data_IF_240034115098
#
_entry.id   IF_240034115098
#
_cell.length_a   1.000
_cell.length_b   1.000
_cell.length_c   1.000
_cell.angle_alpha   90.00
_cell.angle_beta   90.00
_cell.angle_gamma   90.00
#
_symmetry.space_group_name_H-M   'P 1'
#
loop_
_entity.id
_entity.type
_entity.pdbx_description
1 polymer ?
#
# COMPACT_ATOMS: atom_id res chain seq x y z
N UNK A 1 4.99 1.29 -16.48
CA UNK A 1 3.80 1.84 -17.46
C UNK A 1 4.01 3.51 -17.25
N UNK A 2 4.65 4.55 -16.70
CA UNK A 2 5.25 5.65 -17.35
C UNK A 2 4.15 6.19 -15.86
N UNK A 3 4.19 6.10 -14.89
CA UNK A 3 3.40 6.95 -13.42
C UNK A 3 4.43 7.13 -12.71
N UNK A 4 5.83 7.20 -12.76
CA UNK A 4 6.52 8.08 -12.34
C UNK A 4 6.12 10.01 -11.76
N UNK A 5 6.79 9.93 -10.77
CA UNK A 5 5.72 11.33 -10.52
C UNK A 5 4.68 11.45 -10.56
N UNK A 6 3.29 10.79 -10.68
CA UNK A 6 2.11 10.92 -10.63
C UNK A 6 1.79 10.36 -9.38
N UNK A 7 2.32 9.79 -8.69
CA UNK A 7 1.87 9.14 -7.06
C UNK A 7 2.39 10.12 -5.94
N UNK A 8 1.99 10.12 -4.74
CA UNK A 8 2.59 10.91 -3.57
C UNK A 8 2.54 9.49 -2.19
N UNK A 9 1.79 8.60 -2.40
CA UNK A 9 1.71 7.99 -1.20
C UNK A 9 1.83 6.81 -1.72
N UNK A 10 2.42 5.24 -1.56
CA UNK A 10 2.09 3.94 -1.46
C UNK A 10 2.49 3.49 -0.60
N UNK A 11 1.06 2.20 -0.43
CA UNK A 11 1.41 1.45 0.90
C UNK A 11 1.23 -0.07 0.42
N UNK A 12 2.38 -1.03 0.64
CA UNK A 12 2.18 -2.64 0.12
C UNK A 12 2.17 -3.51 1.71
N UNK A 13 1.29 -3.66 2.16
CA UNK A 13 1.10 -4.12 2.89
C UNK A 13 1.56 -5.73 3.26
N UNK A 14 2.49 -6.15 4.16
CA UNK A 14 2.50 -7.33 4.50
C UNK A 14 2.51 -7.63 5.62
N UNK A 15 1.98 -9.41 5.43
CA UNK A 15 1.61 -10.21 6.52
C UNK A 15 3.28 -10.26 7.72
N UNK A 16 3.32 -9.99 8.31
CA UNK A 16 4.58 -9.65 9.92
C UNK A 16 4.68 -10.94 10.41
N UNK A 17 3.88 -11.83 10.32
CA UNK A 17 3.72 -13.62 10.74
C UNK A 17 4.72 -14.57 9.53
N UNK A 18 4.42 -14.08 8.20
CA UNK A 18 4.63 -14.93 7.19
C UNK A 18 5.75 -13.95 6.19
N UNK A 19 5.71 -12.78 6.47
CA UNK A 19 6.59 -11.89 5.77
C UNK A 19 6.72 -11.82 4.30
N UNK A 20 5.33 -12.14 3.81
CA UNK A 20 4.62 -12.02 2.58
C UNK A 20 3.49 -10.83 2.21
N UNK A 21 4.01 -10.40 1.14
CA UNK A 21 2.50 -9.43 0.42
C UNK A 21 1.80 -9.99 1.10
N UNK A 22 0.73 -9.05 0.85
CA UNK A 22 -0.83 -9.38 0.78
C UNK A 22 -1.48 -9.41 -0.40
N UNK A 23 -0.72 -8.88 -1.26
CA UNK A 23 -1.42 -9.20 -2.71
C UNK A 23 -2.50 -7.67 -3.25
N UNK A 24 -1.83 -7.14 -2.25
CA UNK A 24 -2.69 -5.56 -2.82
C UNK A 24 -1.98 -4.40 -2.09
N UNK A 25 -2.05 -3.09 -3.17
CA UNK A 25 -1.30 -1.71 -2.25
C UNK A 25 -2.26 -0.79 -2.45
N UNK A 26 -2.07 0.17 -1.59
CA UNK A 26 -3.08 0.98 -1.73
C UNK A 26 -1.64 2.83 -2.02
N UNK A 27 -2.42 3.01 -2.96
CA UNK A 27 -1.62 4.23 -3.91
C UNK A 27 -2.49 5.36 -4.02
N UNK A 28 -2.03 6.51 -3.82
CA UNK A 28 -2.61 8.08 -3.87
C UNK A 28 -2.07 8.48 -4.56
N UNK A 29 -2.33 8.81 -5.52
CA UNK A 29 -2.06 9.85 -7.46
C UNK A 29 -2.36 11.46 -6.75
N UNK A 30 -1.88 12.32 -7.52
CA UNK A 30 -1.46 13.74 -7.18
C UNK A 30 -2.57 14.33 -7.79
N UNK A 31 -3.40 13.69 -8.79
CA UNK A 31 -4.27 14.17 -9.49
C UNK A 31 -5.66 13.28 -9.92
N UNK A 32 -6.93 13.44 -10.43
CA UNK A 32 -7.88 12.84 -10.14
C UNK A 32 -7.11 12.23 -11.89
N UNK A 33 -6.98 13.19 -12.80
CA UNK A 33 -6.68 12.19 -14.22
C UNK A 33 -5.44 11.02 -14.20
N UNK A 34 -4.69 10.84 -13.50
CA UNK A 34 -3.41 10.14 -13.08
C UNK A 34 -4.08 9.23 -12.22
N UNK A 35 -5.04 9.19 -11.61
CA UNK A 35 -5.72 8.07 -10.88
C UNK A 35 -6.43 6.99 -12.15
N UNK A 36 -7.70 8.17 -12.61
CA UNK A 36 -8.22 7.11 -13.99
C UNK A 36 -7.50 6.77 -15.02
N UNK A 37 -6.36 7.50 -14.91
CA UNK A 37 -5.41 6.69 -16.32
C UNK A 37 -4.62 5.70 -15.66
N UNK A 38 -4.53 5.06 -14.40
CA UNK A 38 -4.09 3.81 -14.10
C UNK A 38 -5.28 2.99 -13.94
N UNK A 39 -6.34 3.76 -13.39
CA UNK A 39 -7.32 2.52 -13.77
C UNK A 39 -7.73 1.74 -14.78
N UNK A 40 -7.75 2.55 -16.01
CA UNK A 40 -7.28 2.00 -17.74
C UNK A 40 -6.29 0.89 -17.78
N UNK A 41 -5.43 1.50 -17.53
CA UNK A 41 -4.40 0.46 -17.38
C UNK A 41 -4.09 -0.57 -16.91
N UNK A 42 -4.38 -0.63 -15.16
CA UNK A 42 -4.25 -1.96 -14.65
C UNK A 42 -5.45 -2.49 -14.51
N UNK A 43 -6.76 -2.25 -14.40
CA UNK A 43 -8.31 -2.91 -14.14
C UNK A 43 -7.87 -3.96 -15.55
N UNK A 44 -7.95 -5.15 -15.21
CA UNK A 44 -7.72 -6.70 -15.68
C UNK A 44 -6.04 -6.66 -16.17
N UNK A 45 -5.48 -5.94 -15.75
CA UNK A 45 -3.94 -6.35 -16.51
C UNK A 45 -3.81 -8.40 -16.17
N UNK A 46 -2.46 -8.56 -16.68
CA UNK A 46 -2.33 -9.87 -16.35
C UNK A 46 -1.14 -10.14 -17.24
N UNK A 47 -0.80 -9.53 -17.61
CA UNK A 47 0.78 -9.27 -18.54
C UNK A 47 2.09 -9.42 -17.48
N UNK A 48 2.09 -10.15 -16.49
CA UNK A 48 3.01 -9.95 -15.40
C UNK A 48 4.40 -10.70 -16.19
N UNK A 49 5.40 -10.53 -15.79
CA UNK A 49 6.83 -10.83 -16.22
C UNK A 49 7.18 -12.06 -15.87
N UNK A 50 5.88 -12.80 -15.05
CA UNK A 50 5.83 -14.19 -14.34
C UNK A 50 4.90 -14.84 -15.00
N UNK A 51 4.82 -16.30 -15.30
CA UNK A 51 3.15 -17.27 -14.79
C UNK A 51 2.89 -16.93 -13.98
N UNK A 52 1.29 -16.57 -14.38
CA UNK A 52 0.40 -16.17 -13.23
C UNK A 52 -0.82 -16.58 -13.71
N UNK A 53 -1.84 -16.90 -13.24
CA UNK A 53 -3.47 -16.27 -13.64
C UNK A 53 -3.84 -15.18 -12.87
N UNK A 54 -3.23 -14.42 -12.34
CA UNK A 54 -3.77 -13.49 -11.45
C UNK A 54 -3.98 -12.02 -12.41
N UNK A 55 -5.57 -11.46 -11.96
CA UNK A 55 -5.95 -10.25 -12.85
C UNK A 55 -5.71 -9.48 -11.68
N UNK A 56 -5.41 -8.04 -12.21
CA UNK A 56 -4.99 -6.62 -11.46
C UNK A 56 -6.48 -6.72 -11.42
N UNK A 57 -7.12 -5.99 -9.68
CA UNK A 57 -8.35 -5.09 -9.99
C UNK A 57 -8.02 -3.76 -9.50
N UNK A 58 -8.56 -3.01 -9.27
CA UNK A 58 -8.36 -1.53 -9.22
C UNK A 58 -9.54 -0.96 -8.85
N UNK A 59 -9.82 -0.37 -7.35
CA UNK A 59 -10.88 0.16 -6.27
C UNK A 59 -10.49 1.42 -6.30
N UNK A 60 -11.77 1.92 -6.34
CA UNK A 60 -11.70 3.25 -5.04
C UNK A 60 -11.44 2.86 -3.94
N UNK A 61 -10.02 3.65 -3.09
CA UNK A 61 -9.44 3.54 -2.04
C UNK A 61 -10.87 4.38 -0.52
N UNK A 62 -11.63 3.59 -0.17
CA UNK A 62 -12.80 4.22 0.87
C UNK A 62 -12.42 3.24 2.23
N UNK A 63 -12.50 4.24 3.40
CA UNK A 63 -12.26 5.57 2.97
C UNK A 63 -11.40 6.37 3.14
N UNK A 64 -10.51 6.14 2.92
CA UNK A 64 -9.17 7.24 2.52
C UNK A 64 -9.11 7.40 1.33
N UNK A 65 -9.00 8.66 1.14
CA UNK A 65 -9.14 9.75 -0.43
C UNK A 65 -7.99 10.80 -0.38
N UNK A 66 -7.20 10.76 -0.94
CA UNK A 66 -6.17 11.79 -0.22
C UNK A 66 -4.71 11.93 0.41
N UNK A 67 -3.64 12.25 -0.10
CA UNK A 67 -2.79 12.01 0.61
C UNK A 67 -2.74 12.05 2.02
N UNK A 68 -3.46 13.47 3.13
CA UNK A 68 -3.56 13.73 4.08
C UNK A 68 -4.14 12.67 4.83
N UNK A 69 -5.42 12.34 4.04
CA UNK A 69 -6.07 11.45 4.71
C UNK A 69 -5.24 9.79 4.72
N UNK A 70 -4.64 9.81 4.22
CA UNK A 70 -3.62 8.10 4.44
C UNK A 70 -2.55 8.66 5.08
N UNK A 71 -1.91 9.73 5.44
CA UNK A 71 -1.04 10.21 6.58
C UNK A 71 -1.59 9.85 7.53
N UNK A 72 -2.93 10.45 7.85
CA UNK A 72 -3.15 10.46 9.12
C UNK A 72 -4.07 8.68 9.23
N UNK A 73 -4.16 8.14 8.68
CA UNK A 73 -3.94 6.95 8.87
C UNK A 73 -3.49 6.46 9.30
N UNK A 74 -2.12 5.94 8.47
CA UNK A 74 -0.86 5.62 9.11
C UNK A 74 0.87 6.18 10.09
N UNK A 75 0.13 7.35 10.10
CA UNK A 75 1.21 8.28 11.05
C UNK A 75 1.17 7.35 12.40
N UNK A 76 0.07 6.66 13.41
CA UNK A 76 -0.05 6.35 14.35
C UNK A 76 0.07 4.82 14.96
N UNK A 77 0.21 4.48 13.11
CA UNK A 77 0.04 2.90 13.06
C UNK A 77 0.93 1.96 13.86
N UNK A 78 1.08 0.96 14.16
CA UNK A 78 1.88 -0.40 14.42
C UNK A 78 2.91 -0.48 12.97
N UNK A 79 2.73 0.02 12.49
CA UNK A 79 3.44 -0.02 10.96
C UNK A 79 4.64 0.68 10.99
N UNK A 80 4.49 1.96 11.54
CA UNK A 80 5.62 2.69 11.69
C UNK A 80 6.90 2.77 12.86
N UNK A 81 6.08 1.71 14.08
CA UNK A 81 6.95 1.42 14.40
C UNK A 81 8.54 0.60 14.10
N UNK A 82 9.56 1.35 15.13
CA UNK A 82 11.13 1.04 14.70
C UNK A 82 11.30 -0.52 14.59
N UNK A 83 10.61 -1.51 15.21
CA UNK A 83 11.15 -2.93 14.53
C UNK A 83 10.85 -3.01 13.32
N UNK A 84 9.98 -2.46 12.67
CA UNK A 84 9.45 -2.98 11.13
C UNK A 84 9.94 -1.90 10.44
N UNK A 85 11.02 -3.03 9.09
CA UNK A 85 11.50 -2.63 8.10
C UNK A 85 10.99 -1.52 7.40
N UNK A 86 11.96 -0.67 7.01
CA UNK A 86 11.73 0.56 6.41
C UNK A 86 11.22 0.19 4.92
N UNK A 87 10.96 -0.66 4.35
CA UNK A 87 10.78 -1.07 3.13
C UNK A 87 9.41 -1.65 3.52
N UNK A 88 9.14 -2.21 4.64
CA UNK A 88 7.80 -2.20 4.76
C UNK A 88 6.35 -1.07 5.28
N UNK A 89 7.38 -0.06 5.16
CA UNK A 89 6.43 1.15 5.72
C UNK A 89 5.68 2.03 4.95
N UNK A 90 4.52 2.50 4.71
CA UNK A 90 3.88 3.61 3.62
C UNK A 90 4.91 4.52 3.41
N UNK A 91 5.08 5.20 2.17
CA UNK A 91 6.01 6.17 2.00
C UNK A 91 5.66 7.15 1.41
N UNK A 92 5.85 8.31 1.32
CA UNK A 92 5.17 9.68 0.79
C UNK A 92 6.56 10.19 -0.07
N UNK A 93 5.91 10.30 -1.88
CA UNK A 93 6.85 10.65 -2.29
C UNK A 93 6.59 12.43 -3.07
N UNK A 94 7.39 13.02 -3.57
CA UNK A 94 7.73 14.66 -3.72
C UNK A 94 8.05 13.99 -5.86
N UNK A 95 7.44 14.02 -6.39
CA UNK A 95 7.80 14.05 -7.77
C UNK A 95 9.06 13.21 -8.16
N UNK A 96 8.55 11.67 -7.40
CA UNK A 96 8.96 10.99 -7.62
C UNK A 96 9.93 10.00 -6.59
N UNK A 97 10.54 11.65 -5.44
CA UNK A 97 11.48 11.07 -4.87
C UNK A 97 10.73 10.69 -3.73
N UNK A 98 11.10 10.14 -2.68
CA UNK A 98 10.30 9.56 -1.41
C UNK A 98 11.35 10.45 -0.21
N UNK A 99 10.35 11.20 0.62
CA UNK A 99 10.86 12.00 1.53
C UNK A 99 10.22 11.91 2.89
N UNK A 100 10.28 12.14 3.80
CA UNK A 100 10.71 11.56 5.13
C UNK A 100 8.88 11.46 5.45
N UNK A 101 8.49 10.67 6.16
CA UNK A 101 7.09 10.24 6.96
C UNK A 101 6.63 11.03 7.88
N UNK A 102 5.64 11.95 8.50
CA UNK A 102 5.57 12.40 9.16
C UNK A 102 5.82 11.28 10.83
N UNK A 103 6.61 12.09 11.78
CA UNK A 103 6.98 11.15 12.84
C UNK A 103 5.45 11.26 13.81
N UNK A 104 5.02 10.10 14.70
CA UNK A 104 3.82 9.73 15.10
C UNK A 104 3.93 10.71 15.94
N UNK A 105 2.73 10.95 16.50
CA UNK A 105 2.36 12.24 17.68
C UNK A 105 1.93 11.31 18.77
N UNK A 106 2.19 9.88 19.35
CA UNK A 106 1.57 9.62 20.57
C UNK A 106 2.59 8.31 20.29
N UNK A 107 3.23 7.62 21.45
CA UNK A 107 3.89 5.99 21.64
C UNK A 107 3.26 5.24 20.61
N UNK A 108 3.66 4.46 20.09
CA UNK A 108 3.23 3.25 19.07
C UNK A 108 3.90 1.65 19.60
N UNK A 109 3.27 0.72 19.57
CA UNK A 109 4.05 -0.50 19.66
C UNK A 109 3.91 -1.49 18.92
N UNK A 110 5.04 -2.05 18.47
CA UNK A 110 5.22 -3.05 17.58
C UNK A 110 3.87 -3.98 17.24
N UNK A 111 3.77 -4.26 15.75
CA UNK A 111 2.73 -4.99 14.99
C UNK A 111 2.78 -6.16 15.89
N UNK A 112 1.08 -6.65 15.90
CA UNK A 112 1.24 -7.58 16.26
C UNK A 112 1.01 -9.45 15.24
N UNK A 113 1.82 -10.69 15.68
CA UNK A 113 1.95 -11.29 14.55
C UNK A 113 0.92 -12.46 15.45
N UNK A 114 -0.24 -12.56 14.77
CA UNK A 114 -1.42 -13.58 15.07
C UNK A 114 -1.70 -14.47 14.18
N UNK A 115 -1.94 -15.58 14.19
CA UNK A 115 -2.36 -16.89 13.48
C UNK A 115 -3.35 -16.35 12.86
N UNK A 116 -4.29 -15.75 13.09
CA UNK A 116 -5.88 -15.65 13.16
C UNK A 116 -5.79 -14.30 11.92
N UNK A 117 -4.42 -13.04 12.21
CA UNK A 117 -4.22 -12.17 11.16
C UNK A 117 -3.83 -13.04 9.56
N UNK A 118 -2.88 -14.02 10.06
CA UNK A 118 -2.57 -14.53 8.70
C UNK A 118 -3.14 -15.53 7.96
N UNK A 119 -4.03 -16.32 8.79
CA UNK A 119 -5.02 -16.87 7.81
C UNK A 119 -6.31 -15.46 7.09
N UNK A 120 -6.15 -14.67 7.43
CA UNK A 120 -7.08 -13.67 6.68
C UNK A 120 -6.41 -12.85 5.75
N UNK A 121 -5.21 -12.57 5.83
CA UNK A 121 -4.33 -12.12 4.87
C UNK A 121 -4.39 -13.31 4.01
N UNK A 122 -4.24 -14.01 4.10
CA UNK A 122 -3.92 -15.56 3.31
C UNK A 122 -5.28 -15.43 2.11
N UNK A 123 -6.67 -15.37 2.97
CA UNK A 123 -7.91 -15.12 2.24
C UNK A 123 -8.13 -13.65 1.13
N UNK A 124 -7.49 -13.07 1.49
CA UNK A 124 -7.70 -11.30 1.12
C UNK A 124 -6.80 -11.93 -0.38
N UNK A 125 -5.36 -12.93 -0.53
CA UNK A 125 -4.56 -12.22 -1.08
C UNK A 125 -4.98 -13.71 -2.31
N UNK A 126 -6.28 -14.58 -1.70
CA UNK A 126 -6.57 -15.35 -2.43
C UNK A 126 -7.94 -14.83 -3.56
N UNK A 127 -8.12 -14.12 -2.57
CA UNK A 127 -9.43 -13.25 -3.42
C UNK A 127 -9.20 -12.14 -4.26
N UNK A 128 -7.67 -11.36 -4.40
CA UNK A 128 -6.99 -10.35 -5.00
C UNK A 128 -6.59 -10.91 -6.27
#
# INVERSE_FOLDING_TARGET
EGFDGTFDFVYLPVDFGSKACLGYAFVNFVSPGDADRCWQVFEGFSEWGVESEKVCEVTWGDPCQGLQAHVERYQNSPVMHDSVPDNWKPIILVAGARVPFPAPTKTISAPKMRRRNVEKAEKQAAAA
#
